data_IF_555174631605
#
_entry.id   IF_555174631605
#
_cell.length_a   1.000
_cell.length_b   1.000
_cell.length_c   1.000
_cell.angle_alpha   90.00
_cell.angle_beta   90.00
_cell.angle_gamma   90.00
#
_symmetry.space_group_name_H-M   'P 1'
#
loop_
_entity.id
_entity.type
_entity.pdbx_description
1 polymer ?
#
# COMPACT_ATOMS: atom_id res chain seq x y z
N UNK A 1 -3.19 0.91 21.42
CA UNK A 1 -3.02 1.69 19.88
C UNK A 1 -2.87 3.04 20.20
N UNK A 2 -1.94 3.58 19.73
CA UNK A 2 -1.02 4.91 19.39
C UNK A 2 -1.22 5.33 18.09
N UNK A 3 -1.78 6.74 18.13
CA UNK A 3 -2.18 7.78 17.21
C UNK A 3 -0.51 7.85 16.15
N UNK A 4 -0.50 7.96 15.24
CA UNK A 4 0.66 8.35 14.40
C UNK A 4 0.96 9.85 14.49
N UNK A 5 -0.54 10.78 15.27
CA UNK A 5 0.00 12.10 15.01
C UNK A 5 0.47 12.31 16.60
N UNK A 6 0.34 11.44 16.99
CA UNK A 6 1.41 11.57 18.62
C UNK A 6 3.10 11.42 18.13
N UNK A 7 3.43 11.24 16.96
CA UNK A 7 4.62 10.96 16.63
C UNK A 7 4.95 12.23 15.28
N UNK A 8 3.98 13.09 15.92
CA UNK A 8 4.28 14.46 14.25
C UNK A 8 3.86 13.78 12.78
N UNK A 9 3.38 12.72 12.40
CA UNK A 9 2.74 12.57 11.24
C UNK A 9 1.55 12.90 10.85
N UNK A 10 1.77 13.66 10.32
CA UNK A 10 0.62 14.71 9.67
C UNK A 10 0.27 15.14 8.41
N UNK A 11 -1.10 15.63 7.85
CA UNK A 11 -1.18 15.82 6.80
C UNK A 11 -0.37 16.96 5.91
N UNK A 12 -0.17 18.13 6.58
CA UNK A 12 0.53 19.23 6.29
C UNK A 12 1.63 19.28 5.82
N UNK A 13 2.37 17.70 7.13
CA UNK A 13 4.12 17.76 6.42
C UNK A 13 4.13 17.63 5.04
N UNK A 14 5.30 17.60 4.40
CA UNK A 14 6.24 17.63 3.22
C UNK A 14 6.18 15.81 3.51
N UNK A 15 6.56 15.02 2.44
CA UNK A 15 6.39 13.49 2.47
C UNK A 15 8.08 12.95 3.42
N UNK A 16 8.89 13.86 3.05
CA UNK A 16 10.25 13.20 4.13
C UNK A 16 9.81 13.25 5.46
N UNK A 17 9.51 14.37 6.01
CA UNK A 17 8.64 14.00 7.59
C UNK A 17 8.31 13.56 7.93
N UNK A 18 7.18 13.27 7.42
CA UNK A 18 5.96 12.24 7.59
C UNK A 18 6.81 10.90 7.82
N UNK A 19 7.69 10.72 6.47
CA UNK A 19 8.14 9.10 6.42
C UNK A 19 8.94 9.23 7.69
N UNK A 20 9.83 10.04 8.19
CA UNK A 20 10.72 9.90 9.40
C UNK A 20 10.06 10.36 10.57
N UNK A 21 9.08 10.61 11.01
CA UNK A 21 8.32 10.48 11.81
C UNK A 21 7.13 9.05 12.25
N UNK A 22 7.05 9.07 10.83
CA UNK A 22 6.33 7.13 10.22
C UNK A 22 7.36 6.46 11.34
N UNK A 23 8.66 6.44 10.57
CA UNK A 23 9.72 5.22 11.12
C UNK A 23 9.91 5.25 12.45
N UNK A 24 9.90 7.00 13.34
CA UNK A 24 10.34 6.88 14.59
C UNK A 24 8.78 6.13 15.59
N UNK A 25 7.40 6.56 14.62
CA UNK A 25 6.37 5.51 15.34
C UNK A 25 6.77 4.50 15.57
N UNK A 26 7.24 3.75 14.22
CA UNK A 26 7.39 2.33 13.89
C UNK A 26 8.36 1.37 15.14
N UNK A 27 9.10 2.70 15.30
CA UNK A 27 10.58 1.73 16.03
C UNK A 27 9.87 2.01 17.68
N UNK A 28 9.13 2.70 17.93
CA UNK A 28 8.40 2.42 18.92
C UNK A 28 7.76 1.53 19.06
N UNK A 29 6.71 0.98 18.17
CA UNK A 29 5.74 0.31 18.17
C UNK A 29 6.70 -1.16 18.30
N UNK A 30 7.85 -1.53 17.92
CA UNK A 30 8.38 -2.57 17.12
C UNK A 30 8.45 -3.65 18.37
N UNK A 31 9.52 -2.79 19.57
CA UNK A 31 9.86 -3.47 20.79
C UNK A 31 8.26 -3.87 21.56
N UNK A 32 7.42 -3.35 21.66
CA UNK A 32 6.30 -3.29 22.09
C UNK A 32 5.01 -4.41 21.68
N UNK A 33 5.61 -4.84 20.45
CA UNK A 33 4.46 -5.74 19.84
C UNK A 33 3.26 -4.36 19.09
N UNK A 34 3.28 -3.43 19.38
CA UNK A 34 2.25 -2.47 19.31
C UNK A 34 1.35 -2.10 17.82
N UNK A 35 -0.13 -1.42 17.88
CA UNK A 35 -0.19 -0.89 16.25
C UNK A 35 -0.04 0.76 16.73
N UNK A 36 0.10 0.52 15.89
CA UNK A 36 -0.10 2.58 15.49
C UNK A 36 -1.17 2.57 14.23
N UNK A 37 -2.19 3.41 15.02
CA UNK A 37 -3.51 4.41 14.32
C UNK A 37 -3.30 5.53 13.38
N UNK A 38 -3.24 5.25 11.79
CA UNK A 38 -3.66 6.05 11.07
C UNK A 38 -4.67 6.67 11.22
N UNK A 39 -4.49 7.50 11.75
CA UNK A 39 -5.81 8.72 12.23
C UNK A 39 -6.44 9.18 10.73
N UNK A 40 -7.87 8.77 10.33
CA UNK A 40 -8.52 9.71 9.43
C UNK A 40 -8.27 11.09 9.31
N UNK A 41 -7.98 11.84 8.12
CA UNK A 41 -8.36 12.54 7.45
C UNK A 41 -8.78 13.37 6.21
N UNK A 42 -9.06 14.54 6.41
CA UNK A 42 -9.47 14.99 4.68
C UNK A 42 -8.44 15.33 4.00
N UNK A 43 -6.67 15.12 4.19
CA UNK A 43 -5.60 15.48 3.64
C UNK A 43 -5.10 14.29 3.64
N UNK A 44 -4.75 13.34 2.70
CA UNK A 44 -4.30 12.33 3.15
C UNK A 44 -2.47 12.74 3.63
N UNK A 45 -1.90 11.33 3.95
CA UNK A 45 -0.47 11.67 4.43
C UNK A 45 0.60 11.79 3.71
N UNK A 46 1.21 12.21 3.20
CA UNK A 46 2.02 12.39 1.87
C UNK A 46 3.23 11.24 2.39
N UNK A 47 3.68 10.72 2.25
CA UNK A 47 5.05 9.83 2.32
C UNK A 47 6.12 10.08 1.22
N UNK A 48 7.57 9.70 1.32
CA UNK A 48 9.21 9.48 0.56
C UNK A 48 8.29 7.83 0.79
N UNK A 49 8.67 6.94 -0.36
CA UNK A 49 9.22 5.44 -0.19
C UNK A 49 10.52 4.94 1.22
N UNK A 50 10.05 3.68 1.41
CA UNK A 50 11.38 3.24 2.14
C UNK A 50 11.43 3.27 3.52
N UNK A 51 9.63 3.01 3.92
CA UNK A 51 9.19 3.12 5.41
C UNK A 51 8.91 1.91 5.71
N UNK A 52 10.20 1.12 6.47
CA UNK A 52 10.27 -0.10 7.30
C UNK A 52 9.27 -0.42 8.38
N UNK A 53 8.19 -1.08 7.86
CA UNK A 53 7.59 -1.73 9.02
C UNK A 53 7.95 -2.62 9.21
N UNK A 54 8.92 -2.54 10.80
CA UNK A 54 9.67 -3.57 11.39
C UNK A 54 9.05 -4.47 12.10
N UNK A 55 9.51 -5.51 12.30
CA UNK A 55 8.90 -6.84 13.12
C UNK A 55 7.86 -6.45 14.52
N UNK A 56 6.95 -7.05 14.83
CA UNK A 56 6.46 -6.73 15.41
C UNK A 56 5.05 -5.73 15.43
N UNK A 57 5.41 -4.88 15.25
CA UNK A 57 4.76 -3.17 14.73
C UNK A 57 4.03 -3.87 13.72
N UNK A 58 2.47 -3.08 13.55
CA UNK A 58 1.34 -2.81 13.08
C UNK A 58 0.71 -1.44 12.47
N UNK A 59 0.07 -1.35 11.38
CA UNK A 59 -0.38 0.10 11.11
C UNK A 59 -1.59 -0.47 10.62
N UNK A 60 -2.97 0.42 11.63
CA UNK A 60 -4.31 0.18 11.38
C UNK A 60 -5.21 1.54 10.89
N UNK A 61 -5.51 1.58 9.99
CA UNK A 61 -6.88 2.26 9.88
C UNK A 61 -8.33 2.26 9.81
N UNK A 62 -9.30 3.18 9.54
CA UNK A 62 -10.32 3.08 10.06
C UNK A 62 -11.11 2.37 8.80
N UNK A 63 -10.86 2.25 7.92
CA UNK A 63 -11.92 1.44 6.70
C UNK A 63 -11.93 0.24 6.62
N UNK A 64 -12.73 -0.35 6.20
CA UNK A 64 -12.52 -1.85 5.15
C UNK A 64 -12.35 -1.69 3.85
N UNK A 65 -12.66 -2.37 2.94
CA UNK A 65 -11.90 -2.10 1.70
C UNK A 65 -13.05 -1.50 1.19
N UNK A 66 -12.47 -0.02 0.59
CA UNK A 66 -13.73 0.67 0.08
C UNK A 66 -13.09 1.06 -1.47
N UNK A 67 -13.76 -0.28 -2.38
CA UNK A 67 -13.70 -0.04 -3.45
C UNK A 67 -14.28 0.78 -3.92
N UNK A 68 -13.58 1.87 -4.98
CA UNK A 68 -14.62 2.78 -5.83
C UNK A 68 -13.58 4.46 -5.28
N UNK A 69 -13.31 4.18 -3.69
CA UNK A 69 -12.84 5.66 -2.92
C UNK A 69 -14.01 5.83 -2.36
N UNK A 70 -13.12 6.53 -1.19
CA UNK A 70 -13.73 7.24 -0.51
C UNK A 70 -13.35 8.70 -1.12
N UNK A 71 -14.26 9.47 -0.74
CA UNK A 71 -14.19 11.06 -1.67
C UNK A 71 -14.04 12.20 -0.68
N UNK A 72 -13.46 13.17 -0.98
CA UNK A 72 -13.58 14.62 -0.26
C UNK A 72 -14.78 15.60 -1.12
N UNK A 73 -15.09 16.12 0.17
CA UNK A 73 -16.35 17.18 -0.77
C UNK A 73 -16.36 17.81 -2.06
N UNK A 74 -15.31 17.99 -2.16
CA UNK A 74 -14.85 19.10 -3.40
C UNK A 74 -13.56 19.02 -3.84
N UNK A 75 -13.00 17.72 -3.30
CA UNK A 75 -11.37 17.72 -3.71
C UNK A 75 -11.51 16.01 -4.73
N UNK A 76 -10.94 16.19 -6.11
CA UNK A 76 -10.71 15.30 -6.81
C UNK A 76 -9.62 13.86 -5.98
N UNK A 77 -9.93 13.66 -4.60
CA UNK A 77 -9.18 12.84 -3.97
C UNK A 77 -9.79 12.05 -2.84
N UNK A 78 -9.03 10.83 -2.60
CA UNK A 78 -9.69 9.91 -1.44
C UNK A 78 -9.20 10.69 0.03
N UNK A 79 -10.30 10.76 0.65
CA UNK A 79 -10.25 11.09 2.54
C UNK A 79 -9.89 9.69 3.52
N UNK A 80 -10.04 9.58 4.83
CA UNK A 80 -9.59 9.02 5.84
C UNK A 80 -8.02 8.62 6.01
N UNK A 81 -8.00 7.32 6.46
CA UNK A 81 -6.63 6.36 7.01
C UNK A 81 -6.05 6.60 5.72
N UNK A 82 -5.13 7.08 4.85
CA UNK A 82 -4.88 7.64 3.38
C UNK A 82 -3.13 7.69 3.82
N UNK A 83 -2.46 7.37 3.08
CA UNK A 83 -1.29 7.23 2.41
C UNK A 83 -0.91 7.81 1.16
N UNK A 84 -0.15 8.30 0.79
CA UNK A 84 0.07 9.18 -1.00
C UNK A 84 1.61 9.64 -1.03
N UNK A 85 1.91 8.73 -2.15
CA UNK A 85 3.38 8.93 -2.68
C UNK A 85 3.45 9.13 -3.98
N UNK A 86 4.10 9.84 -4.29
CA UNK A 86 4.82 9.54 -5.83
C UNK A 86 6.51 9.23 -5.64
N UNK A 87 7.34 8.30 -5.31
CA UNK A 87 7.95 8.39 -4.98
C UNK A 87 8.41 7.27 -6.12
N UNK A 88 9.50 7.31 -6.54
CA UNK A 88 10.12 6.49 -7.78
C UNK A 88 11.59 5.90 -7.24
N UNK A 89 11.76 5.67 -6.20
CA UNK A 89 13.07 5.27 -5.59
C UNK A 89 12.62 3.65 -4.94
N UNK A 90 12.27 4.26 -3.90
CA UNK A 90 12.08 2.71 -2.92
C UNK A 90 10.45 2.70 -2.93
N UNK A 91 10.17 1.30 -2.50
CA UNK A 91 8.97 0.82 -2.13
C UNK A 91 8.13 1.36 -0.88
N UNK A 92 7.00 2.15 -1.25
CA UNK A 92 6.53 2.88 0.01
C UNK A 92 6.65 1.93 1.38
N UNK A 93 6.10 1.08 1.55
CA UNK A 93 6.35 0.19 2.53
C UNK A 93 6.96 -0.59 2.42
N UNK A 94 7.99 -1.30 3.60
CA UNK A 94 9.10 -2.41 3.67
C UNK A 94 8.66 -3.45 4.39
N UNK A 95 8.04 -4.29 4.99
CA UNK A 95 7.65 -5.05 6.15
C UNK A 95 8.50 -6.45 6.20
N UNK A 96 8.86 -6.69 7.56
CA UNK A 96 8.83 -7.56 8.34
C UNK A 96 8.36 -8.64 8.60
N UNK A 97 8.95 -9.47 9.33
CA UNK A 97 8.21 -10.52 9.97
C UNK A 97 7.04 -10.14 10.91
N UNK A 98 5.62 -10.70 11.59
CA UNK A 98 4.97 -10.35 12.48
C UNK A 98 4.42 -9.31 12.46
N UNK A 99 4.33 -8.61 11.30
CA UNK A 99 3.44 -7.50 10.94
C UNK A 99 2.57 -7.43 10.45
N UNK A 100 1.31 -6.26 10.63
CA UNK A 100 0.38 -6.61 9.88
C UNK A 100 -0.34 -5.44 9.31
N UNK A 101 -1.00 -4.91 8.45
CA UNK A 101 -1.09 -3.30 7.31
C UNK A 101 -2.96 -3.82 7.49
N UNK A 102 -3.89 -3.37 7.99
CA UNK A 102 -5.25 -3.09 7.97
C UNK A 102 -5.59 -2.13 7.69
N UNK A 103 -6.62 -1.76 7.03
CA UNK A 103 -8.13 -1.06 6.71
C UNK A 103 -7.50 0.83 6.26
N UNK A 104 -6.07 0.55 5.45
CA UNK A 104 -5.48 1.89 4.89
C UNK A 104 -5.29 1.51 3.99
N UNK A 105 -5.96 3.15 2.94
CA UNK A 105 -6.25 3.25 1.61
C UNK A 105 -4.22 4.06 1.26
N UNK A 106 -3.68 3.44 0.05
CA UNK A 106 -2.32 4.15 -1.00
C UNK A 106 -3.09 4.81 -2.53
N UNK A 107 -2.60 5.92 -1.99
CA UNK A 107 -2.61 6.74 -3.57
C UNK A 107 -1.14 7.51 -3.93
N UNK A 108 -1.62 7.11 -5.31
CA UNK A 108 -0.30 7.73 -6.07
C UNK A 108 -1.13 8.79 -7.28
N UNK A 109 -0.85 9.99 -6.79
CA UNK A 109 -1.69 10.75 -7.18
C UNK A 109 -1.27 11.56 -8.42
N UNK A 110 -0.14 11.33 -8.97
CA UNK A 110 0.16 11.55 -10.45
C UNK A 110 0.08 10.53 -11.59
N UNK A 111 -0.43 9.46 -11.20
CA UNK A 111 -0.51 8.08 -12.00
C UNK A 111 -1.89 8.56 -13.10
N UNK A 112 -1.46 8.42 -14.46
CA UNK A 112 -2.04 7.91 -15.62
C UNK A 112 -3.52 7.56 -14.91
N UNK A 113 -4.64 8.13 -15.64
CA UNK A 113 -6.10 7.39 -15.82
C UNK A 113 -6.61 7.22 -17.34
N UNK A 114 -5.83 8.01 -17.97
CA UNK A 114 -6.65 8.24 -19.16
C UNK A 114 -5.57 7.49 -20.80
N UNK A 115 -4.15 7.79 -20.52
CA UNK A 115 -3.17 7.84 -21.54
C UNK A 115 -2.49 6.56 -20.69
N UNK A 116 -1.77 5.55 -22.23
CA UNK A 116 -1.43 4.67 -20.97
C UNK A 116 0.27 4.47 -21.47
N UNK A 117 0.51 5.48 -22.49
CA UNK A 117 1.84 5.73 -22.73
C UNK A 117 2.73 6.68 -21.01
N UNK A 118 2.28 7.48 -20.77
CA UNK A 118 1.96 8.40 -19.41
C UNK A 118 1.93 6.91 -17.90
N UNK A 119 2.04 5.92 -18.70
CA UNK A 119 2.01 4.99 -16.93
C UNK A 119 3.41 5.41 -16.30
N UNK A 120 3.05 5.64 -15.07
CA UNK A 120 4.32 6.00 -14.35
C UNK A 120 4.94 4.37 -13.68
N UNK A 121 5.95 3.92 -13.96
CA UNK A 121 6.70 2.61 -13.47
C UNK A 121 6.88 2.68 -11.88
N UNK A 122 5.83 3.20 -10.80
CA UNK A 122 6.43 3.39 -9.57
C UNK A 122 6.87 2.01 -8.91
N UNK A 123 7.72 1.80 -7.98
CA UNK A 123 7.78 0.89 -6.64
C UNK A 123 6.34 0.17 -6.46
N UNK A 124 7.15 -1.39 -6.18
CA UNK A 124 5.99 -1.61 -5.35
C UNK A 124 5.23 -1.17 -3.90
N UNK A 125 3.81 -1.05 -3.61
CA UNK A 125 3.41 0.16 -2.47
C UNK A 125 3.97 -1.01 -1.25
N UNK A 126 3.94 -2.23 -1.43
CA UNK A 126 4.26 -2.91 0.17
C UNK A 126 5.38 -4.57 -0.48
N UNK A 127 5.85 -4.19 0.02
CA UNK A 127 7.42 -5.11 -0.16
C UNK A 127 7.66 -5.84 1.09
N UNK A 128 7.80 -7.23 0.52
CA UNK A 128 8.76 -7.78 1.80
C UNK A 128 9.89 -7.45 1.68
N UNK A 129 10.80 -7.38 3.06
CA UNK A 129 12.14 -6.83 3.56
C UNK A 129 13.06 -7.70 2.65
N UNK A 130 14.36 -7.71 2.04
CA UNK A 130 15.07 -8.27 1.54
C UNK A 130 16.37 -8.42 1.95
N UNK A 131 16.54 -8.01 3.42
CA UNK A 131 17.54 -8.29 3.69
C UNK A 131 16.82 -8.55 5.41
N UNK A 132 15.60 -8.69 5.97
CA UNK A 132 15.24 -9.26 7.20
C UNK A 132 14.18 -10.46 6.27
N UNK A 133 13.61 -11.01 7.30
CA UNK A 133 12.59 -12.03 6.67
C UNK A 133 11.48 -11.59 7.06
N UNK A 134 10.36 -12.15 6.65
CA UNK A 134 8.93 -11.56 6.39
C UNK A 134 7.97 -12.72 6.19
N UNK A 135 7.58 -13.15 7.75
CA UNK A 135 6.69 -14.28 8.07
C UNK A 135 6.21 -13.80 8.77
N UNK A 136 4.86 -14.38 8.96
CA UNK A 136 3.61 -14.46 9.45
C UNK A 136 2.93 -12.48 8.85
N UNK A 137 3.27 -12.05 8.04
CA UNK A 137 2.70 -10.96 7.40
C UNK A 137 1.33 -10.64 7.05
N UNK A 138 0.42 -10.23 7.89
CA UNK A 138 -0.83 -10.07 7.20
C UNK A 138 -1.34 -8.85 6.58
N UNK A 139 -1.83 -8.72 5.35
CA UNK A 139 -2.35 -7.31 4.52
C UNK A 139 -3.74 -7.56 4.59
N UNK A 140 -4.41 -6.62 5.34
CA UNK A 140 -6.19 -7.27 5.47
C UNK A 140 -7.09 -5.77 4.58
N UNK A 141 -8.05 -6.07 4.30
CA UNK A 141 -8.81 -4.85 3.88
C UNK A 141 -8.18 -3.39 3.35
N UNK A 142 -6.77 -3.35 2.21
CA UNK A 142 -6.79 -2.39 1.92
C UNK A 142 -7.02 -1.88 0.59
N UNK A 143 -7.23 -1.28 0.01
CA UNK A 143 -7.22 -0.32 -1.02
C UNK A 143 -6.15 0.91 -1.84
N UNK A 144 -6.11 0.50 -3.03
CA UNK A 144 -4.84 0.94 -4.10
C UNK A 144 -5.90 1.59 -4.90
N UNK A 145 -4.89 2.75 -5.11
CA UNK A 145 -5.36 3.41 -6.20
C UNK A 145 -3.89 4.48 -7.18
N UNK A 146 -4.21 3.70 -8.10
CA UNK A 146 -2.75 4.35 -9.13
C UNK A 146 -1.52 3.55 -9.04
N UNK A 147 -1.12 2.44 -8.14
CA UNK A 147 -0.22 1.89 -8.05
C UNK A 147 0.30 1.11 -9.36
N UNK A 148 1.61 1.11 -9.90
CA UNK A 148 2.15 0.39 -10.96
C UNK A 148 2.01 -1.52 -10.54
N UNK A 149 2.14 -1.37 -9.56
CA UNK A 149 2.55 -3.23 -8.04
C UNK A 149 2.21 -2.74 -6.84
N UNK A 150 0.73 -3.66 -6.51
CA UNK A 150 0.54 -3.45 -5.32
C UNK A 150 1.09 -3.74 -3.80
N UNK A 151 1.60 -5.27 -4.17
CA UNK A 151 2.27 -6.20 -3.31
C UNK A 151 3.54 -6.80 -3.89
N UNK A 152 4.48 -6.68 -3.26
CA UNK A 152 5.51 -7.71 -4.00
C UNK A 152 6.32 -8.85 -2.84
N UNK A 153 6.07 -9.96 -2.70
CA UNK A 153 6.61 -10.86 -1.81
C UNK A 153 7.67 -12.07 -2.29
N UNK A 154 8.36 -11.42 -3.80
CA UNK A 154 9.30 -12.13 -4.42
C UNK A 154 10.93 -11.90 -3.85
N UNK A 155 10.69 -13.02 -2.69
CA UNK A 155 12.12 -13.19 -1.98
C UNK A 155 12.98 -14.22 -2.15
N UNK A 156 14.46 -14.44 -1.84
CA UNK A 156 15.19 -15.05 -2.44
C UNK A 156 15.56 -16.57 -1.47
N UNK A 157 15.95 -17.62 -1.59
CA UNK A 157 16.40 -18.55 -0.66
C UNK A 157 16.91 -18.25 0.38
N UNK A 158 17.82 -16.99 0.91
CA UNK A 158 18.43 -16.16 1.68
C UNK A 158 17.85 -15.63 2.94
N UNK A 159 16.19 -15.17 2.60
CA UNK A 159 15.28 -14.28 3.51
C UNK A 159 14.25 -15.00 3.24
N UNK A 160 13.73 -15.63 4.61
CA UNK A 160 12.53 -16.30 4.66
C UNK A 160 11.33 -15.66 4.32
N UNK A 161 10.28 -15.98 3.83
CA UNK A 161 8.94 -15.28 3.26
C UNK A 161 7.76 -16.63 3.43
N UNK A 162 7.33 -16.59 4.32
CA UNK A 162 6.07 -17.67 4.65
C UNK A 162 4.72 -17.01 5.75
N UNK A 163 3.83 -17.91 5.52
CA UNK A 163 2.82 -17.54 6.64
C UNK A 163 2.17 -16.31 6.26
N UNK A 164 2.10 -15.90 5.06
CA UNK A 164 1.43 -14.90 4.40
C UNK A 164 0.00 -14.86 4.19
N UNK A 165 -1.00 -13.82 4.52
CA UNK A 165 -2.16 -13.73 4.80
C UNK A 165 -2.83 -12.31 3.85
N UNK A 166 -2.92 -12.55 2.72
CA UNK A 166 -3.46 -11.44 1.92
C UNK A 166 -5.23 -11.13 1.79
N UNK A 167 -5.71 -10.52 2.18
CA UNK A 167 -7.31 -10.47 1.85
C UNK A 167 -8.14 -9.58 1.97
N UNK A 168 -9.53 -9.67 1.67
CA UNK A 168 -10.22 -7.88 1.29
C UNK A 168 -9.37 -7.22 0.57
N UNK A 169 -8.33 -7.57 0.37
CA UNK A 169 -7.31 -5.86 -0.43
C UNK A 169 -8.16 -5.44 -1.94
N UNK A 170 -8.09 -4.42 -2.39
CA UNK A 170 -8.78 -3.82 -3.83
C UNK A 170 -7.91 -2.84 -4.31
N UNK A 171 -7.22 -3.11 -5.61
CA UNK A 171 -6.44 -2.31 -6.68
C UNK A 171 -6.91 -2.28 -7.86
N UNK A 172 -5.66 -1.63 -8.84
CA UNK A 172 -6.30 -2.20 -10.67
C UNK A 172 -4.68 -1.45 -10.74
N UNK A 173 -3.78 -2.59 -10.45
CA UNK A 173 -2.40 -2.44 -10.73
C UNK A 173 -2.14 -2.25 -12.42
N UNK A 174 -1.01 -1.08 -12.50
CA UNK A 174 -1.09 -0.59 -14.17
C UNK A 174 -0.05 -1.66 -14.30
N UNK A 175 0.93 -2.28 -13.45
CA UNK A 175 1.84 -3.48 -13.88
C UNK A 175 1.08 -4.59 -15.00
N UNK A 176 -0.45 -5.19 -14.02
CA UNK A 176 -0.82 -6.27 -14.10
C UNK A 176 -0.44 -7.12 -13.22
N UNK A 177 0.37 -6.73 -12.50
CA UNK A 177 0.38 -7.65 -11.45
C UNK A 177 -0.17 -7.03 -9.88
N UNK A 178 -1.46 -8.11 -9.15
CA UNK A 178 -1.30 -7.55 -8.20
C UNK A 178 -0.30 -7.78 -7.21
N UNK A 179 -0.46 -9.14 -6.92
CA UNK A 179 0.27 -9.90 -5.77
C UNK A 179 1.53 -10.44 -5.96
N UNK A 180 2.82 -10.27 -6.48
CA UNK A 180 4.16 -11.22 -6.74
C UNK A 180 4.32 -11.96 -5.57
N UNK A 181 4.19 -13.00 -5.86
CA UNK A 181 5.28 -13.84 -4.93
C UNK A 181 6.11 -15.09 -5.14
N UNK A 182 7.07 -15.12 -4.53
CA UNK A 182 8.56 -16.11 -5.11
C UNK A 182 9.19 -16.72 -4.16
N UNK A 183 9.80 -17.38 -3.89
CA UNK A 183 10.44 -18.43 -2.76
C UNK A 183 9.67 -18.29 -1.28
N UNK A 184 8.05 -18.43 -1.44
CA UNK A 184 7.56 -18.48 -0.15
C UNK A 184 7.15 -20.06 0.29
N UNK A 185 7.97 -20.11 1.39
CA UNK A 185 7.81 -21.93 1.88
C UNK A 185 6.72 -22.10 2.97
N UNK A 186 5.68 -21.38 3.25
CA UNK A 186 4.65 -22.20 4.08
C UNK A 186 3.18 -21.29 3.62
N UNK A 187 2.10 -21.78 3.44
CA UNK A 187 1.12 -21.64 2.52
C UNK A 187 0.62 -20.29 2.63
N UNK A 188 0.73 -19.64 1.44
CA UNK A 188 0.30 -18.02 1.23
C UNK A 188 -1.36 -18.33 1.10
N UNK A 189 -2.03 -17.23 1.80
CA UNK A 189 -3.32 -16.94 1.94
C UNK A 189 -3.70 -15.33 0.70
N UNK A 190 -4.17 -15.85 -0.05
CA UNK A 190 -4.87 -15.00 -0.78
C UNK A 190 -6.30 -14.59 -0.76
N UNK A 191 -6.92 -14.05 -0.44
CA UNK A 191 -8.09 -14.68 -0.05
C UNK A 191 -9.36 -12.82 -0.52
N UNK A 192 -10.70 -13.17 -1.08
CA UNK A 192 -11.80 -12.38 -1.13
C UNK A 192 -10.79 -10.80 -2.05
N UNK A 193 -9.60 -10.72 -2.76
CA UNK A 193 -9.00 -9.50 -3.10
C UNK A 193 -9.73 -9.43 -4.36
N UNK A 194 -9.64 -7.77 -4.89
CA UNK A 194 -10.48 -7.30 -5.81
C UNK A 194 -10.17 -6.70 -6.56
N UNK A 195 -9.43 -7.12 -8.74
CA UNK A 195 -8.83 -6.33 -8.90
C UNK A 195 -10.23 -5.46 -9.89
N UNK A 196 -9.99 -4.34 -10.45
CA UNK A 196 -11.10 -3.43 -10.94
C UNK A 196 -10.51 -2.10 -11.44
N UNK A 197 -10.62 -1.51 -12.60
CA UNK A 197 -10.51 -0.45 -12.77
C UNK A 197 -10.98 0.54 -12.43
N UNK A 198 -12.06 0.33 -11.75
CA UNK A 198 -13.01 1.59 -11.94
C UNK A 198 -12.67 1.78 -9.93
N UNK A 199 -11.42 1.64 -9.95
CA UNK A 199 -11.45 1.38 -8.19
C UNK A 199 -11.19 3.27 -7.87
N UNK A 200 -11.06 3.83 -8.81
CA UNK A 200 -10.94 5.64 -8.18
C UNK A 200 -12.42 6.42 -8.54
N UNK A 201 -13.11 5.49 -8.97
CA UNK A 201 -14.66 5.69 -9.42
C UNK A 201 -15.75 7.02 -8.92
N UNK A 202 -15.42 7.62 -7.26
CA UNK A 202 -16.05 8.12 -7.20
C UNK A 202 -14.91 9.59 -6.67
N UNK A 203 -13.76 9.45 -7.13
CA UNK A 203 -13.27 10.71 -7.08
C UNK A 203 -12.19 11.06 -8.09
N UNK A 204 -11.69 10.49 -8.34
CA UNK A 204 -11.03 10.85 -9.83
C UNK A 204 -11.64 10.46 -11.16
N UNK A 205 -12.95 10.14 -11.41
CA UNK A 205 -13.36 9.69 -12.66
C UNK A 205 -13.71 8.60 -13.16
N UNK A 206 -14.07 7.27 -14.12
CA UNK A 206 -14.20 6.35 -14.30
C UNK A 206 -13.02 5.60 -14.57
N UNK A 207 -12.86 4.65 -15.64
CA UNK A 207 -11.75 3.85 -16.05
C UNK A 207 -11.39 4.18 -17.58
N UNK A 208 -10.23 4.22 -17.74
CA UNK A 208 -10.33 3.97 -19.66
C UNK A 208 -9.70 3.20 -19.78
N UNK A 209 -10.54 2.84 -20.98
CA UNK A 209 -10.79 1.26 -22.03
C UNK A 209 -8.97 1.29 -22.69
N UNK A 210 -8.35 2.87 -22.86
CA UNK A 210 -7.08 2.57 -23.28
C UNK A 210 -6.71 1.96 -22.21
N UNK A 211 -6.63 2.53 -21.50
CA UNK A 211 -5.56 1.70 -19.54
C UNK A 211 -5.66 0.80 -19.97
N UNK A 212 -7.09 0.09 -19.29
CA UNK A 212 -7.34 -1.58 -19.66
C UNK A 212 -6.60 -2.50 -20.54
N UNK A 213 -7.09 -1.90 -21.58
CA UNK A 213 -6.43 -2.62 -22.74
C UNK A 213 -4.70 -2.60 -23.11
N UNK A 214 -3.99 -1.89 -22.31
CA UNK A 214 -2.36 -1.51 -22.43
C UNK A 214 -1.82 -2.18 -21.14
N UNK A 215 -2.63 -2.56 -20.36
CA UNK A 215 -2.60 -3.41 -18.67
C UNK A 215 -2.57 -4.71 -19.29
N UNK A 216 -3.71 -4.87 -19.72
CA UNK A 216 -4.38 -6.22 -20.84
C UNK A 216 -2.60 -7.19 -21.52
N UNK A 217 -2.75 -5.58 -21.97
CA UNK A 217 -1.33 -6.50 -23.26
C UNK A 217 0.00 -6.80 -22.69
N UNK A 218 0.16 -6.80 -21.73
CA UNK A 218 1.25 -6.76 -21.14
C UNK A 218 1.55 -8.43 -20.52
N UNK A 219 0.26 -9.15 -20.18
CA UNK A 219 0.37 -10.28 -19.99
C UNK A 219 0.85 -10.49 -18.69
N UNK A 220 1.13 -9.69 -17.98
CA UNK A 220 1.68 -10.06 -16.75
C UNK A 220 0.34 -10.49 -15.46
N UNK A 221 -0.62 -10.81 -15.92
CA UNK A 221 -1.74 -10.99 -14.65
C UNK A 221 -1.60 -11.85 -13.98
N UNK A 222 -1.02 -12.07 -12.89
CA UNK A 222 -0.90 -12.83 -11.72
C UNK A 222 -1.24 -12.13 -10.50
#
# INVERSE_FOLDING_TARGET
MKSIRDFGVLPENVADVNTTNLQTAIDWASPRGAALYVEPDAEPYRLTGGVILKMNASLIGAHGPVGRGTRHSSKAQPVGSVFATDDLGEPLLIVEHATQVRGIQFWYPKQTLSDPEKIIAYPPTIQASRTNSAQGVTLSALTFYGEYIAMDFNCSPSVICEQLVIEHCRGYPLSGEFVRIDHCYDVPRIVHCHVNPANMRFFASGFSKRVVDAVVARGTFA
#
